data_IF_051363646338
#
_entry.id   IF_051363646338
#
_cell.length_a   1.000
_cell.length_b   1.000
_cell.length_c   1.000
_cell.angle_alpha   90.00
_cell.angle_beta   90.00
_cell.angle_gamma   90.00
#
_symmetry.space_group_name_H-M   'P 1'
#
loop_
_entity.id
_entity.type
_entity.pdbx_description
1 polymer ?
#
# COMPACT_ATOMS: atom_id res chain seq x y z
N UNK A 1 -7.54 19.22 10.07
CA UNK A 1 -7.07 17.61 10.33
C UNK A 1 -7.65 16.56 9.96
N UNK A 2 -7.68 15.81 8.94
CA UNK A 2 -8.98 14.61 9.20
C UNK A 2 -8.50 12.95 10.21
N UNK A 3 -7.03 13.60 10.51
CA UNK A 3 -6.62 11.95 11.16
C UNK A 3 -6.16 12.48 11.95
N UNK A 4 -6.41 13.61 13.18
CA UNK A 4 -5.79 14.02 14.27
C UNK A 4 -5.70 12.91 15.15
N UNK A 5 -4.27 12.57 15.98
CA UNK A 5 -4.05 11.99 16.36
C UNK A 5 -4.26 10.36 16.70
N UNK A 6 -4.46 9.83 15.40
CA UNK A 6 -4.73 8.43 14.64
C UNK A 6 -3.43 8.16 14.80
N UNK A 7 -3.14 6.75 15.23
CA UNK A 7 -1.78 5.97 15.04
C UNK A 7 -1.58 5.44 13.57
N UNK A 8 -1.38 5.55 13.11
CA UNK A 8 -1.01 5.01 11.70
C UNK A 8 0.37 4.46 11.16
N UNK A 9 0.44 3.10 10.96
CA UNK A 9 1.24 2.25 10.72
C UNK A 9 1.31 2.65 8.81
N UNK A 10 2.12 2.99 7.84
CA UNK A 10 2.75 3.09 6.56
C UNK A 10 3.59 1.50 6.07
N UNK A 11 3.41 0.59 5.90
CA UNK A 11 4.51 -0.04 5.36
C UNK A 11 5.16 -0.30 3.87
N UNK A 12 6.65 0.28 4.31
CA UNK A 12 7.40 0.24 3.62
C UNK A 12 7.13 1.96 2.99
N UNK A 13 7.70 2.71 3.90
CA UNK A 13 6.78 4.41 3.54
C UNK A 13 8.48 5.25 3.49
N UNK A 14 9.36 4.73 3.09
CA UNK A 14 10.65 4.86 3.03
C UNK A 14 11.25 5.67 1.90
N UNK A 15 10.19 5.26 0.76
CA UNK A 15 9.75 6.02 -0.38
C UNK A 15 8.51 5.85 -1.26
N UNK A 16 8.14 6.79 -2.49
CA UNK A 16 7.10 6.50 -3.18
C UNK A 16 5.76 6.88 -2.57
N UNK A 17 4.84 6.14 -3.26
CA UNK A 17 3.67 5.97 -2.60
C UNK A 17 3.72 6.10 -0.88
N UNK A 18 4.20 5.28 -0.82
CA UNK A 18 4.04 4.85 1.01
C UNK A 18 5.14 6.56 1.58
N UNK A 19 5.71 6.83 0.75
CA UNK A 19 6.45 8.18 1.91
C UNK A 19 4.92 9.16 1.39
N UNK A 20 4.58 9.52 0.43
CA UNK A 20 3.36 10.45 0.14
C UNK A 20 2.48 9.97 1.09
N UNK A 21 1.72 9.04 1.45
CA UNK A 21 1.10 8.75 2.16
C UNK A 21 1.64 9.32 3.46
N UNK A 22 2.61 8.51 4.11
CA UNK A 22 3.22 8.95 5.18
C UNK A 22 3.34 10.32 5.93
N UNK A 23 3.47 11.50 4.68
CA UNK A 23 3.59 12.65 4.32
C UNK A 23 2.24 13.47 4.55
N UNK A 24 1.36 13.06 3.86
CA UNK A 24 -0.28 13.36 3.94
C UNK A 24 -0.96 12.97 5.09
N UNK A 25 -0.26 12.19 5.99
CA UNK A 25 -1.19 11.61 6.99
C UNK A 25 -0.82 12.61 8.10
N UNK A 26 0.66 12.75 8.38
CA UNK A 26 1.28 13.65 9.24
C UNK A 26 0.49 15.43 8.62
N UNK A 27 0.58 15.68 8.11
CA UNK A 27 -0.05 16.64 7.67
C UNK A 27 -1.49 17.02 8.18
N UNK A 28 -2.55 15.93 8.60
CA UNK A 28 -3.63 15.43 8.49
C UNK A 28 -3.52 15.62 10.53
N UNK A 29 -2.41 15.32 10.72
CA UNK A 29 -2.32 15.50 12.47
C UNK A 29 -2.46 13.54 13.32
N UNK A 30 -1.91 12.68 11.84
CA UNK A 30 -1.77 11.47 12.21
C UNK A 30 -0.32 11.30 13.31
N UNK A 31 0.05 10.08 14.52
CA UNK A 31 1.44 9.84 15.02
C UNK A 31 1.49 9.17 13.88
N UNK A 32 2.20 8.80 12.40
CA UNK A 32 2.72 8.02 11.62
C UNK A 32 3.95 7.25 12.10
N UNK A 33 4.19 6.13 11.86
CA UNK A 33 5.33 4.94 12.24
C UNK A 33 5.94 4.88 10.68
N UNK A 34 6.61 5.19 10.29
CA UNK A 34 7.71 4.84 9.11
C UNK A 34 8.39 3.61 9.06
N UNK A 35 7.98 2.66 8.21
CA UNK A 35 8.89 1.49 7.98
C UNK A 35 9.40 1.34 7.03
N UNK A 36 10.72 0.16 6.95
CA UNK A 36 11.39 0.22 6.01
C UNK A 36 12.11 -1.37 6.09
N UNK A 37 12.45 -1.93 5.02
CA UNK A 37 13.46 -3.35 5.01
C UNK A 37 14.54 -2.81 5.08
N UNK A 38 14.73 -2.37 4.08
CA UNK A 38 16.42 -2.09 3.69
C UNK A 38 16.95 -0.65 3.47
N UNK A 39 16.02 0.37 2.97
CA UNK A 39 16.18 1.57 3.02
C UNK A 39 16.15 2.46 3.88
N UNK A 40 17.27 1.99 4.98
CA UNK A 40 17.33 3.07 6.48
C UNK A 40 17.37 4.34 6.62
N UNK A 41 18.38 4.69 5.79
CA UNK A 41 18.36 6.54 5.56
C UNK A 41 17.43 7.17 4.92
N UNK A 42 16.89 6.47 3.70
CA UNK A 42 15.98 7.48 3.52
C UNK A 42 14.37 7.08 4.23
N UNK A 43 14.46 6.34 5.18
CA UNK A 43 13.31 6.36 6.21
C UNK A 43 13.59 6.89 7.35
N UNK A 44 14.57 7.44 7.71
CA UNK A 44 15.09 8.32 8.64
C UNK A 44 14.85 9.83 8.22
N UNK A 45 14.94 9.84 7.34
CA UNK A 45 15.17 11.17 6.17
C UNK A 45 14.13 11.76 6.36
N UNK A 46 12.97 10.79 6.13
CA UNK A 46 11.20 11.02 6.17
C UNK A 46 10.57 10.91 7.49
N UNK A 47 10.67 10.52 8.22
CA UNK A 47 10.53 10.09 9.76
C UNK A 47 11.03 11.46 10.29
N UNK A 48 12.20 11.91 9.65
CA UNK A 48 12.54 13.85 10.65
C UNK A 48 12.04 14.39 10.18
N UNK A 49 11.74 14.57 8.68
CA UNK A 49 10.51 15.42 7.95
C UNK A 49 9.32 15.92 8.68
N UNK A 50 8.66 15.05 8.88
CA UNK A 50 7.02 14.99 9.40
C UNK A 50 7.44 14.78 10.91
N UNK A 51 8.23 14.63 11.74
CA UNK A 51 8.25 14.46 13.25
C UNK A 51 7.82 13.17 13.64
N UNK A 52 8.13 12.35 12.85
CA UNK A 52 7.32 10.59 13.04
C UNK A 52 8.69 10.41 14.67
N UNK A 53 7.74 9.79 15.79
CA UNK A 53 8.49 9.86 17.00
C UNK A 53 9.19 7.87 16.65
N UNK A 54 8.46 7.39 15.36
CA UNK A 54 8.74 5.88 15.39
C UNK A 54 9.57 5.34 13.84
N UNK A 55 10.51 5.09 13.62
CA UNK A 55 11.22 4.87 12.01
C UNK A 55 12.08 3.29 12.70
N UNK A 56 10.92 1.77 12.21
CA UNK A 56 11.41 0.66 12.48
C UNK A 56 11.45 0.18 11.24
N UNK A 57 12.14 -1.18 11.23
CA UNK A 57 12.57 -1.87 10.41
C UNK A 57 11.73 -3.12 10.44
N UNK A 58 11.00 -3.49 9.55
CA UNK A 58 10.02 -3.97 9.03
C UNK A 58 10.14 -5.15 7.70
N UNK A 59 10.61 -6.18 7.69
CA UNK A 59 10.56 -7.56 6.55
C UNK A 59 8.92 -8.05 6.38
N UNK A 60 8.00 -7.25 5.94
CA UNK A 60 6.97 -8.20 5.34
C UNK A 60 6.97 -10.00 4.66
N UNK A 61 8.07 -10.34 4.51
CA UNK A 61 8.22 -11.62 4.49
C UNK A 61 8.40 -12.53 5.62
N UNK A 62 9.07 -11.74 6.76
CA UNK A 62 9.52 -12.10 7.88
C UNK A 62 7.94 -11.66 9.20
N UNK A 63 7.27 -12.70 9.51
CA UNK A 63 5.95 -12.50 10.66
C UNK A 63 6.64 -12.45 11.95
N UNK A 64 8.08 -12.94 12.42
CA UNK A 64 8.56 -12.45 13.81
C UNK A 64 8.63 -10.90 13.27
N UNK A 65 9.40 -10.15 12.30
CA UNK A 65 9.36 -8.78 12.50
C UNK A 65 8.56 -8.35 12.32
N UNK A 66 7.42 -8.52 11.41
CA UNK A 66 6.13 -7.87 11.59
C UNK A 66 5.64 -7.47 13.37
N UNK A 67 5.31 -8.64 13.85
CA UNK A 67 5.37 -8.80 14.77
C UNK A 67 5.93 -8.39 16.03
N UNK A 68 7.19 -7.85 16.18
CA UNK A 68 8.18 -7.25 16.50
C UNK A 68 7.63 -5.44 16.52
N UNK A 69 7.60 -5.12 15.58
CA UNK A 69 7.18 -3.94 14.95
C UNK A 69 5.50 -3.48 15.29
N UNK A 70 4.78 -4.07 15.47
CA UNK A 70 3.26 -3.40 15.77
C UNK A 70 3.41 -3.94 17.35
N UNK A 71 3.71 -5.25 17.89
CA UNK A 71 4.47 -4.63 19.09
C UNK A 71 4.66 -3.20 20.26
N UNK A 72 5.96 -2.79 19.29
CA UNK A 72 6.77 -1.72 19.89
C UNK A 72 5.60 -0.51 19.54
N UNK A 73 4.53 -0.21 18.37
CA UNK A 73 4.04 0.57 17.82
C UNK A 73 2.97 0.60 19.46
N UNK A 74 1.97 -0.67 19.51
CA UNK A 74 1.24 -0.37 20.49
C UNK A 74 1.82 -0.49 21.76
N UNK A 75 3.17 -1.27 21.85
CA UNK A 75 3.90 -0.69 23.43
C UNK A 75 3.77 0.67 23.58
N UNK A 76 4.18 1.71 22.65
CA UNK A 76 4.26 3.11 22.56
C UNK A 76 2.96 4.06 23.06
N UNK A 77 2.23 3.60 22.03
CA UNK A 77 0.68 4.21 21.72
C UNK A 77 -0.47 3.47 22.01
N UNK A 78 -0.18 2.30 22.49
CA UNK A 78 -1.06 1.29 23.00
C UNK A 78 -2.26 1.05 22.50
N UNK A 79 -2.41 1.33 21.14
CA UNK A 79 -3.43 0.77 20.09
C UNK A 79 -2.36 1.14 18.75
N UNK A 80 -3.24 0.41 17.74
CA UNK A 80 -3.15 1.18 15.73
C UNK A 80 -4.47 1.05 15.53
N UNK A 81 -4.54 2.50 14.75
CA UNK A 81 -6.15 3.34 14.29
C UNK A 81 -6.11 2.56 12.51
N UNK A 82 -4.95 2.54 12.33
CA UNK A 82 -5.08 2.73 10.74
C UNK A 82 -3.40 2.07 9.98
N UNK A 83 -3.65 0.82 9.49
CA UNK A 83 -2.65 -0.06 8.79
C UNK A 83 -2.92 0.57 7.01
N UNK A 84 -1.97 0.64 6.58
CA UNK A 84 -1.56 1.07 5.04
C UNK A 84 -0.80 -0.25 4.65
N UNK A 85 -1.16 -1.24 4.16
CA UNK A 85 -0.30 -2.29 3.19
C UNK A 85 0.19 -1.79 1.96
N UNK A 86 1.61 -0.91 1.97
CA UNK A 86 2.24 -0.59 0.86
C UNK A 86 3.49 -1.11 0.29
N UNK A 87 3.63 -1.96 1.21
CA UNK A 87 4.89 -2.46 1.03
C UNK A 87 5.08 -3.42 -0.27
N UNK A 88 5.76 -3.24 -1.33
CA UNK A 88 6.00 -4.11 -2.02
C UNK A 88 7.17 -4.25 -3.37
N UNK A 89 7.13 -5.31 -4.24
CA UNK A 89 7.78 -5.73 -5.35
C UNK A 89 7.79 -5.98 -6.74
N UNK A 90 8.46 -5.94 -7.20
CA UNK A 90 8.19 -6.64 -8.85
C UNK A 90 9.26 -6.84 -9.76
N UNK A 91 9.03 -7.93 -10.62
CA UNK A 91 9.51 -8.55 -11.03
C UNK A 91 9.19 -8.82 -12.97
N UNK A 92 10.20 -7.38 -13.57
CA UNK A 92 9.33 -7.85 -15.03
C UNK A 92 9.90 -8.60 -15.67
N UNK A 93 8.97 -9.63 -16.32
CA UNK A 93 9.65 -10.36 -17.48
C UNK A 93 8.51 -10.98 -18.19
N UNK A 94 8.57 -11.39 -19.44
CA UNK A 94 8.12 -11.87 -19.97
C UNK A 94 7.06 -13.33 -19.47
N UNK A 95 5.47 -14.04 -19.78
CA UNK A 95 5.36 -15.12 -19.09
C UNK A 95 5.87 -16.23 -19.43
N UNK A 96 6.73 -16.27 -20.55
CA UNK A 96 7.49 -17.88 -20.63
C UNK A 96 8.96 -17.35 -19.84
N UNK A 97 9.32 -16.35 -19.10
CA UNK A 97 10.74 -16.14 -18.79
C UNK A 97 10.65 -15.98 -17.60
N UNK A 98 9.66 -15.87 -16.95
CA UNK A 98 9.62 -15.39 -14.83
C UNK A 98 9.77 -16.94 -14.52
N UNK A 99 10.80 -16.60 -13.44
CA UNK A 99 11.24 -17.98 -12.71
C UNK A 99 10.40 -18.15 -11.67
N UNK A 100 10.22 -19.41 -11.17
CA UNK A 100 9.49 -19.73 -9.90
C UNK A 100 10.18 -18.84 -9.01
N UNK A 101 11.41 -18.78 -8.94
CA UNK A 101 11.90 -17.86 -7.51
C UNK A 101 11.37 -16.32 -7.67
N UNK A 102 10.97 -15.74 -8.79
CA UNK A 102 11.00 -14.61 -9.03
C UNK A 102 9.21 -14.54 -8.77
N UNK A 103 8.39 -15.80 -8.77
CA UNK A 103 7.03 -15.99 -8.67
C UNK A 103 6.96 -15.81 -7.07
N UNK A 104 7.67 -16.48 -6.86
CA UNK A 104 7.62 -16.54 -5.00
C UNK A 104 7.70 -15.62 -4.27
N UNK A 105 8.78 -14.85 -4.56
CA UNK A 105 9.67 -13.58 -3.87
C UNK A 105 8.46 -12.48 -4.26
N UNK A 106 7.47 -12.26 -5.51
CA UNK A 106 6.55 -10.97 -5.53
C UNK A 106 5.30 -11.74 -4.72
N UNK A 107 4.83 -13.00 -5.08
CA UNK A 107 4.01 -13.20 -3.84
C UNK A 107 3.75 -13.07 -2.76
N UNK A 108 5.26 -13.61 -2.10
CA UNK A 108 5.39 -13.79 -0.52
C UNK A 108 5.35 -12.21 -0.41
N UNK A 109 5.99 -11.25 -0.99
CA UNK A 109 6.36 -9.44 -0.47
C UNK A 109 4.80 -9.05 -0.53
N UNK A 110 4.39 -9.10 -2.12
CA UNK A 110 3.08 -8.35 -2.41
C UNK A 110 1.31 -9.00 -1.97
N UNK A 111 1.30 -10.33 -1.53
CA UNK A 111 0.28 -10.73 -1.21
C UNK A 111 0.31 -11.56 -0.01
N UNK A 112 1.05 -12.40 0.53
CA UNK A 112 1.52 -13.27 2.03
C UNK A 112 2.07 -11.85 2.83
N UNK A 113 2.99 -11.34 2.35
CA UNK A 113 3.29 -10.34 3.65
C UNK A 113 2.17 -8.99 4.20
N UNK A 114 0.93 -8.92 2.65
CA UNK A 114 0.09 -7.99 3.19
C UNK A 114 -1.01 -9.01 4.31
N UNK A 115 -1.51 -10.25 3.84
CA UNK A 115 -1.57 -11.02 4.38
C UNK A 115 -1.30 -11.62 5.69
N UNK A 116 -0.04 -11.66 6.24
CA UNK A 116 0.75 -11.42 7.49
C UNK A 116 0.67 -10.07 8.47
N UNK A 117 0.65 -8.98 7.82
CA UNK A 117 0.28 -7.82 8.65
C UNK A 117 -1.15 -7.36 8.60
N UNK A 118 -2.06 -8.01 7.69
CA UNK A 118 -3.07 -8.07 8.08
C UNK A 118 -3.77 -8.93 9.33
N UNK A 119 -3.23 -9.92 9.87
CA UNK A 119 -3.36 -10.88 11.05
C UNK A 119 -2.38 -10.55 12.10
N UNK A 120 -1.10 -10.33 11.81
CA UNK A 120 -0.61 -9.36 13.22
C UNK A 120 -1.28 -8.46 13.65
N UNK A 121 -1.68 -7.70 13.28
CA UNK A 121 -2.63 -6.14 13.67
C UNK A 121 -3.73 -6.24 14.52
N UNK A 122 -4.48 -7.45 13.90
CA UNK A 122 -5.46 -7.57 14.88
C UNK A 122 -5.72 -7.50 16.14
N UNK A 123 -4.00 -7.96 17.09
CA UNK A 123 -4.36 -7.61 18.43
C UNK A 123 -4.68 -6.24 18.54
N UNK A 124 -4.02 -5.13 17.80
CA UNK A 124 -3.64 -4.27 18.15
C UNK A 124 -4.37 -3.11 18.01
N UNK A 125 -5.15 -3.15 16.61
CA UNK A 125 -6.16 -2.24 15.55
C UNK A 125 -7.40 -2.25 16.93
N UNK A 126 -7.35 -0.92 17.04
CA UNK A 126 -8.89 -0.12 17.22
C UNK A 126 -10.20 -1.33 16.69
N UNK A 127 -11.20 -1.12 17.56
CA UNK A 127 -12.34 -1.14 16.81
C UNK A 127 -12.64 0.30 15.90
N UNK A 128 -13.79 0.19 14.98
CA UNK A 128 -13.36 1.56 14.20
C UNK A 128 -12.02 1.90 13.32
N UNK A 129 -11.17 0.90 13.18
CA UNK A 129 -10.05 1.08 12.79
C UNK A 129 -10.09 1.29 10.92
N UNK A 130 -9.18 1.43 10.50
CA UNK A 130 -9.35 1.48 8.98
C UNK A 130 -7.97 0.50 8.38
N UNK A 131 -7.92 -0.17 7.28
CA UNK A 131 -6.74 -1.09 6.40
C UNK A 131 -6.85 -0.82 5.19
N UNK A 132 -5.86 -0.56 4.74
CA UNK A 132 -5.48 0.19 3.26
C UNK A 132 -5.08 -0.82 2.64
N UNK A 133 -5.40 -1.30 2.02
CA UNK A 133 -4.40 -1.97 1.16
C UNK A 133 -4.05 -1.79 -0.35
N UNK A 134 -2.37 -1.83 -0.49
CA UNK A 134 -2.29 -0.79 -2.28
C UNK A 134 -2.41 -1.95 -3.20
N UNK A 135 -3.65 -2.15 -3.78
CA UNK A 135 -3.09 -2.85 -5.09
C UNK A 135 -2.57 -1.92 -5.95
N UNK A 136 -2.87 -2.66 -7.40
CA UNK A 136 -2.65 -1.85 -8.84
C UNK A 136 -3.65 -1.85 -9.91
N UNK A 137 -3.50 -1.15 -10.72
CA UNK A 137 -4.17 -1.64 -12.05
C UNK A 137 -3.93 -2.60 -12.93
N UNK A 138 -2.58 -3.11 -12.43
CA UNK A 138 -2.15 -4.26 -13.13
C UNK A 138 -3.08 -5.75 -12.91
N UNK A 139 -3.31 -5.65 -11.64
CA UNK A 139 -4.23 -6.74 -10.96
C UNK A 139 -5.43 -6.69 -11.65
N UNK A 140 -5.90 -5.47 -11.84
CA UNK A 140 -7.40 -5.45 -12.28
C UNK A 140 -7.80 -6.21 -13.87
N UNK A 141 -6.97 -5.47 -14.88
CA UNK A 141 -6.56 -6.02 -16.09
C UNK A 141 -5.58 -6.84 -16.55
N UNK A 142 -4.64 -7.31 -15.62
CA UNK A 142 -3.53 -8.47 -16.10
C UNK A 142 -2.75 -7.88 -16.64
N UNK A 143 -2.01 -7.01 -16.04
CA UNK A 143 -0.76 -5.44 -16.43
C UNK A 143 0.17 -6.63 -17.39
N UNK A 144 1.16 -5.75 -18.48
CA UNK A 144 2.51 -6.73 -19.47
C UNK A 144 3.10 -6.60 -18.75
N UNK A 145 3.73 -8.12 -19.16
CA UNK A 145 5.15 -8.40 -18.72
C UNK A 145 5.18 -8.34 -16.80
N UNK A 146 4.18 -8.58 -16.25
CA UNK A 146 3.87 -8.80 -14.47
C UNK A 146 3.18 -9.60 -14.43
N UNK A 147 3.32 -11.06 -14.48
CA UNK A 147 2.29 -11.76 -14.73
C UNK A 147 2.35 -12.26 -12.86
N UNK A 148 3.34 -12.37 -12.18
CA UNK A 148 2.82 -12.75 -10.33
C UNK A 148 2.77 -11.30 -9.88
N UNK A 149 2.92 -10.33 -10.62
CA UNK A 149 2.69 -8.98 -9.75
C UNK A 149 1.04 -8.59 -9.75
N UNK A 150 0.30 -8.62 -10.86
CA UNK A 150 -1.07 -9.02 -11.06
C UNK A 150 -1.50 -9.78 -10.55
N UNK A 151 -1.32 -11.14 -10.48
CA UNK A 151 -1.78 -12.32 -9.92
C UNK A 151 -1.61 -11.84 -8.17
N UNK A 152 -0.79 -11.28 -7.58
CA UNK A 152 -0.68 -11.02 -6.12
C UNK A 152 -1.62 -9.96 -5.85
N UNK A 153 -1.34 -8.68 -6.87
CA UNK A 153 -2.69 -7.35 -6.47
C UNK A 153 -3.92 -7.29 -7.01
N UNK A 154 -4.64 -8.74 -7.41
CA UNK A 154 -5.80 -9.28 -7.53
C UNK A 154 -6.19 -9.93 -6.73
N UNK A 155 -5.02 -10.71 -6.04
CA UNK A 155 -5.04 -11.29 -4.59
C UNK A 155 -5.87 -11.00 -3.01
N UNK A 156 -4.59 -9.38 -3.27
CA UNK A 156 -4.89 -8.82 -2.51
C UNK A 156 -6.26 -7.71 -2.41
N UNK A 157 -6.92 -7.85 -3.60
CA UNK A 157 -8.42 -7.67 -3.59
C UNK A 157 -8.90 -8.32 -2.99
N UNK A 158 -8.99 -9.53 -3.27
CA UNK A 158 -9.78 -11.27 -3.00
C UNK A 158 -9.46 -10.90 -0.96
N UNK A 159 -8.16 -10.53 -1.03
CA UNK A 159 -7.98 -10.69 0.99
C UNK A 159 -9.07 -9.32 1.64
N UNK A 160 -8.94 -8.14 0.44
CA UNK A 160 -9.71 -7.28 1.25
C UNK A 160 -11.37 -7.48 1.62
N UNK A 161 -11.65 -8.18 0.26
CA UNK A 161 -12.85 -9.03 0.92
C UNK A 161 -13.40 -9.56 1.91
N UNK A 162 -12.54 -10.44 1.49
CA UNK A 162 -12.65 -11.74 2.71
C UNK A 162 -12.60 -10.69 4.43
N UNK A 163 -11.17 -9.92 4.14
CA UNK A 163 -11.34 -9.18 6.02
C UNK A 163 -12.17 -8.22 6.10
N UNK A 164 -13.13 -7.70 5.35
CA UNK A 164 -13.80 -6.16 5.17
C UNK A 164 -14.93 -7.21 6.16
N UNK A 165 -15.52 -8.73 5.59
CA UNK A 165 -16.48 -9.45 6.25
C UNK A 165 -15.62 -10.08 7.79
N UNK A 166 -14.59 -10.32 7.96
CA UNK A 166 -14.71 -10.52 9.40
C UNK A 166 -14.59 -9.79 10.15
N UNK A 167 -14.16 -8.09 10.00
CA UNK A 167 -13.62 -7.38 10.75
C UNK A 167 -14.88 -6.11 11.20
N UNK A 168 -15.71 -6.18 10.19
CA UNK A 168 -17.37 -5.59 10.00
C UNK A 168 -17.81 -5.31 11.09
N UNK A 169 -17.93 -6.74 12.05
CA UNK A 169 -18.03 -6.58 13.61
C UNK A 169 -17.70 -5.70 14.33
N UNK A 170 -16.23 -5.58 14.16
CA UNK A 170 -15.87 -4.33 14.59
C UNK A 170 -15.76 -3.05 14.64
N UNK A 171 -16.54 -2.95 13.42
CA UNK A 171 -16.64 -1.54 12.42
C UNK A 171 -15.43 -1.10 11.51
N UNK A 172 -14.23 -2.32 11.34
CA UNK A 172 -13.18 -1.49 10.77
C UNK A 172 -13.53 -2.04 9.37
N UNK A 173 -13.33 -0.87 8.85
CA UNK A 173 -13.34 -0.58 7.46
C UNK A 173 -11.94 -1.23 6.58
N UNK A 174 -12.33 -1.80 5.82
CA UNK A 174 -10.83 -2.50 4.73
C UNK A 174 -10.93 -2.47 3.37
N UNK A 175 -10.37 -1.27 2.79
CA UNK A 175 -10.84 -1.25 1.73
C UNK A 175 -9.00 -1.15 0.56
N UNK A 176 -9.23 -1.43 -0.85
CA UNK A 176 -8.12 -1.67 -1.59
C UNK A 176 -7.83 -0.05 -2.27
N UNK A 177 -6.89 0.44 -2.27
CA UNK A 177 -6.50 2.20 -3.50
C UNK A 177 -5.45 1.03 -4.25
N UNK A 178 -6.25 1.37 -5.88
CA UNK A 178 -5.94 1.17 -6.75
C UNK A 178 -5.15 1.74 -7.70
N UNK A 179 -3.64 2.37 -7.60
CA UNK A 179 -3.03 3.14 -8.31
C UNK A 179 -2.69 2.75 -10.07
N UNK A 180 -3.24 3.63 -10.77
CA UNK A 180 -2.68 3.33 -11.76
C UNK A 180 -1.20 3.61 -12.19
N UNK A 181 -0.19 3.86 -13.32
CA UNK A 181 0.99 4.02 -14.11
C UNK A 181 1.67 4.81 -12.92
N UNK A 182 2.45 5.25 -11.85
CA UNK A 182 2.99 6.14 -11.03
C UNK A 182 4.39 6.71 -11.67
N UNK A 183 4.54 8.22 -12.61
CA UNK A 183 5.54 8.03 -13.09
C UNK A 183 6.85 8.83 -12.32
N UNK A 184 7.68 7.88 -11.98
CA UNK A 184 9.18 7.91 -10.92
C UNK A 184 10.33 7.55 -11.81
N UNK A 185 11.15 7.83 -11.08
CA UNK A 185 12.60 7.41 -12.04
C UNK A 185 12.82 5.98 -12.12
N UNK A 186 11.91 4.96 -11.02
CA UNK A 186 12.06 3.45 -11.57
C UNK A 186 11.56 3.24 -13.13
N UNK A 187 10.14 4.04 -12.95
CA UNK A 187 9.10 3.59 -13.94
C UNK A 187 10.31 4.27 -15.27
N UNK A 188 10.94 5.19 -15.72
CA UNK A 188 11.24 6.15 -16.28
C UNK A 188 12.76 5.70 -16.92
N UNK A 189 13.21 4.46 -16.08
CA UNK A 189 14.66 3.62 -15.99
C UNK A 189 14.16 2.67 -17.11
N UNK A 190 12.85 1.56 -16.07
CA UNK A 190 12.91 0.17 -16.46
C UNK A 190 12.07 0.29 -17.76
N UNK A 191 11.09 1.28 -17.61
CA UNK A 191 9.60 0.86 -18.80
C UNK A 191 10.29 1.20 -20.47
N UNK A 192 10.06 -0.21 -20.96
CA UNK A 192 10.58 0.21 -22.66
C UNK A 192 9.69 1.37 -23.01
N UNK A 193 9.94 2.18 -24.13
CA UNK A 193 9.60 3.19 -24.70
C UNK A 193 8.22 3.16 -25.40
N UNK A 194 8.23 1.55 -26.05
CA UNK A 194 6.88 1.14 -26.35
C UNK A 194 5.54 0.90 -25.14
N UNK A 195 6.39 0.43 -24.58
CA UNK A 195 5.40 -0.16 -23.10
C UNK A 195 4.87 1.24 -22.49
N UNK A 196 5.46 2.36 -22.37
CA UNK A 196 5.36 3.90 -21.89
C UNK A 196 4.34 4.31 -22.85
N UNK A 197 4.37 4.18 -24.11
CA UNK A 197 3.18 5.04 -25.14
C UNK A 197 2.22 3.94 -25.26
N UNK A 198 2.32 2.71 -25.34
CA UNK A 198 0.74 2.10 -25.41
C UNK A 198 0.53 2.27 -23.78
N UNK A 199 0.78 2.65 -22.62
CA UNK A 199 0.66 3.08 -21.62
C UNK A 199 -0.28 4.35 -21.88
N UNK A 200 0.34 5.59 -22.37
CA UNK A 200 -0.39 6.52 -22.02
C UNK A 200 -1.07 6.46 -23.37
N UNK A 201 -1.31 6.03 -24.20
CA UNK A 201 -2.32 5.70 -25.22
C UNK A 201 -4.14 5.16 -24.47
N UNK A 202 -3.84 4.04 -23.65
CA UNK A 202 -4.73 3.78 -22.68
C UNK A 202 -5.17 4.51 -21.68
N UNK A 203 -4.59 5.59 -21.22
CA UNK A 203 -4.94 6.41 -20.92
C UNK A 203 -5.57 7.69 -21.30
N UNK A 204 -7.01 7.74 -20.56
CA UNK A 204 -8.05 9.14 -20.79
C UNK A 204 -6.83 10.74 -20.73
N UNK A 205 -6.52 10.53 -19.41
CA UNK A 205 -5.25 11.45 -18.56
C UNK A 205 -3.89 11.29 -19.05
N UNK A 206 -3.71 11.79 -20.14
CA UNK A 206 -2.33 11.41 -21.24
C UNK A 206 -0.89 11.60 -20.40
N UNK A 207 -0.60 11.19 -19.08
CA UNK A 207 0.58 11.29 -18.03
C UNK A 207 0.21 10.08 -17.28
N UNK A 208 1.49 9.79 -16.73
CA UNK A 208 1.43 9.25 -15.80
C UNK A 208 1.18 9.92 -14.54
N UNK A 209 0.75 9.84 -13.37
CA UNK A 209 0.53 10.12 -12.11
C UNK A 209 1.43 9.85 -11.29
N UNK A 210 1.92 11.06 -10.17
CA UNK A 210 2.89 11.22 -9.47
C UNK A 210 2.17 10.68 -8.16
N UNK A 211 3.20 10.35 -6.99
CA UNK A 211 2.66 9.62 -5.99
C UNK A 211 1.81 10.13 -4.92
N UNK A 212 1.82 11.77 -4.97
CA UNK A 212 1.26 12.39 -4.11
C UNK A 212 -0.43 12.29 -4.72
N UNK A 213 -0.92 12.08 -6.12
CA UNK A 213 -2.13 12.35 -6.51
C UNK A 213 -2.80 10.65 -6.17
N UNK A 214 -2.20 9.89 -5.03
CA UNK A 214 -2.70 8.55 -4.37
C UNK A 214 -2.89 9.14 -2.93
N UNK A 215 -2.43 10.14 -2.86
CA UNK A 215 -2.87 10.69 -1.04
C UNK A 215 -3.51 11.36 -0.33
N UNK A 216 -4.98 12.00 -1.80
CA UNK A 216 -5.88 12.34 -1.33
C UNK A 216 -7.37 11.28 -1.14
N UNK A 217 -6.64 10.30 -1.89
CA UNK A 217 -7.93 9.06 -1.57
C UNK A 217 -7.17 8.34 -0.18
N UNK A 218 -5.79 7.92 0.27
CA UNK A 218 -5.65 7.25 0.79
C UNK A 218 -5.93 7.99 2.62
N UNK A 219 -6.04 9.84 2.20
CA UNK A 219 -6.39 10.37 3.42
C UNK A 219 -7.83 9.87 3.47
N UNK A 220 -8.93 10.11 2.46
CA UNK A 220 -9.90 9.66 3.01
C UNK A 220 -10.63 8.43 3.24
N UNK A 221 -9.92 7.32 2.75
CA UNK A 221 -10.26 5.81 3.10
C UNK A 221 -9.48 5.40 4.49
N UNK A 222 -8.79 7.08 5.02
CA UNK A 222 -8.18 6.32 6.62
C UNK A 222 -9.42 7.15 7.81
N UNK A 223 -9.91 8.27 7.35
CA UNK A 223 -10.79 9.27 8.24
C UNK A 223 -12.09 8.72 8.58
N UNK A 224 -12.72 9.48 9.04
CA UNK A 224 -14.36 9.18 9.42
C UNK A 224 -15.29 9.00 7.82
N UNK A 225 -14.38 10.28 7.11
CA UNK A 225 -15.84 10.29 5.93
C UNK A 225 -15.78 9.12 5.13
N UNK A 226 -14.83 8.21 5.34
CA UNK A 226 -15.12 6.91 4.93
C UNK A 226 -15.85 5.98 5.67
N UNK A 227 -16.50 6.07 6.66
CA UNK A 227 -16.58 5.11 7.78
C UNK A 227 -18.10 4.18 7.39
N UNK A 228 -18.70 4.40 5.92
CA UNK A 228 -19.53 3.20 5.29
C UNK A 228 -18.84 2.53 4.49
N UNK A 229 -18.08 3.11 3.86
CA UNK A 229 -16.86 2.81 2.99
C UNK A 229 -15.97 1.50 2.89
N UNK A 230 -16.15 0.08 2.75
CA UNK A 230 -15.67 -1.14 3.50
C UNK A 230 -15.98 -2.12 1.92
N UNK A 231 -14.90 -3.21 2.06
CA UNK A 231 -14.66 -3.95 0.64
C UNK A 231 -14.67 -3.38 -0.89
N UNK A 232 -14.29 -1.67 -0.69
CA UNK A 232 -14.24 -1.78 -2.05
C UNK A 232 -12.74 -1.61 -2.57
N UNK A 233 -12.48 -1.31 -3.73
CA UNK A 233 -11.38 -0.93 -4.45
C UNK A 233 -11.90 0.29 -5.13
N UNK A 234 -10.43 1.50 -4.74
CA UNK A 234 -11.08 2.87 -5.63
C UNK A 234 -9.21 2.76 -6.05
N UNK A 235 -9.81 3.14 -7.32
CA UNK A 235 -8.75 3.11 -8.83
C UNK A 235 -8.82 4.72 -8.76
N UNK A 236 -7.35 4.73 -8.91
CA UNK A 236 -6.72 6.08 -8.99
C UNK A 236 -6.24 5.87 -10.25
N UNK A 237 -6.10 6.06 -11.46
CA UNK A 237 -5.66 5.49 -12.71
C UNK A 237 -5.92 6.05 -14.29
N UNK A 238 -6.14 7.40 -14.05
CA UNK A 238 -6.11 8.52 -15.33
C UNK A 238 -6.86 7.89 -15.97
N UNK A 239 -7.92 6.96 -16.26
CA UNK A 239 -8.96 6.37 -16.90
C UNK A 239 -8.19 5.05 -18.14
N UNK A 240 -6.38 4.83 -17.42
CA UNK A 240 -6.33 4.17 -17.99
C UNK A 240 -7.05 2.48 -18.14
N UNK A 241 -8.04 1.91 -17.35
CA UNK A 241 -9.05 1.39 -17.12
C UNK A 241 -10.27 1.61 -16.64
N UNK A 242 -11.57 1.28 -17.33
CA UNK A 242 -13.11 1.79 -16.89
C UNK A 242 -13.65 0.35 -16.87
N UNK A 243 -14.26 0.31 -15.67
CA UNK A 243 -14.74 -1.26 -15.15
C UNK A 243 -16.36 -0.76 -16.10
N UNK A 244 -16.27 -1.54 -17.03
CA UNK A 244 -18.22 -1.44 -17.07
C UNK A 244 -19.23 -1.86 -16.13
#
# INVERSE_FOLDING_TARGET
>A
MRLRDKIAIVTGSSSGIGESIARAYAKEGAKVVITFNTKKTEAELVAREIGAELCLQMNVRDRLSIRACFKEVAERYGHIDILVNNAGTNRTADFDKQTDEEWDEVLDVNLTGVFRCCQEVLPHINDYGRIINIGSLSGEYGGPRTPSYACAKMGVTALTHNLARFLGPRNICVNTLSPGVIGNEFTERTMAPEVKDNALRLMLIKRFAVAEEMTGAAVYLASDESSYMTAQTMSINGGAWVRA
#
